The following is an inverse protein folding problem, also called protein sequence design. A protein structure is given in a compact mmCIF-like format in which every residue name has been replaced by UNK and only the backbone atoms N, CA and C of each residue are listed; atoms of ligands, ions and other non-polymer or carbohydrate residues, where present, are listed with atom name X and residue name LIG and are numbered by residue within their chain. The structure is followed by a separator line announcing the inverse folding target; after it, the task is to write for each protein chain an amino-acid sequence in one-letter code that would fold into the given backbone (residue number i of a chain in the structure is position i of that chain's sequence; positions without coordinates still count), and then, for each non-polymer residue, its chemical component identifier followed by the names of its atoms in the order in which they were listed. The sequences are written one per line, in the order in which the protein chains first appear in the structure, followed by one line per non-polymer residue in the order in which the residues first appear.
data_IF_071649043966
#
_entry.id   IF_071649043966
#
_cell.length_a   1.000
_cell.length_b   1.000
_cell.length_c   1.000
_cell.angle_alpha   90.00
_cell.angle_beta   90.00
_cell.angle_gamma   90.00
#
_symmetry.space_group_name_H-M   'P 1'
#
loop_
_entity.id
_entity.type
_entity.pdbx_description
1 polymer ?
#
# COMPACT_ATOMS: atom_id res chain seq x y z
N UNK A 1 31.72 24.47 -16.06
CA UNK A 1 32.06 23.16 -15.86
C UNK A 1 33.02 23.35 -14.73
N UNK A 2 32.23 23.11 -13.10
CA UNK A 2 32.88 23.21 -12.21
C UNK A 2 32.22 21.90 -11.01
N UNK A 3 33.53 20.82 -11.04
CA UNK A 3 33.58 19.48 -10.66
C UNK A 3 33.87 19.76 -9.14
N UNK A 4 32.39 19.92 -8.34
CA UNK A 4 32.43 19.07 -6.91
C UNK A 4 32.37 17.95 -6.66
N UNK A 5 33.73 17.56 -6.15
CA UNK A 5 34.00 16.26 -5.81
C UNK A 5 33.35 16.39 -4.02
N UNK A 6 32.53 15.47 -3.63
CA UNK A 6 31.73 15.05 -2.44
C UNK A 6 32.82 13.47 -1.81
N UNK A 7 33.78 14.32 -1.29
CA UNK A 7 34.39 12.47 -0.53
C UNK A 7 33.34 12.21 0.92
N UNK A 8 33.41 11.05 0.27
CA UNK A 8 33.23 10.00 1.22
C UNK A 8 33.55 9.99 2.76
N UNK A 9 32.49 9.78 4.02
CA UNK A 9 32.89 9.21 4.83
C UNK A 9 32.01 8.42 5.34
N UNK A 10 32.26 7.50 4.93
CA UNK A 10 32.00 5.76 5.51
C UNK A 10 32.12 6.04 7.31
N UNK A 11 31.21 6.09 7.92
CA UNK A 11 31.20 5.44 9.00
C UNK A 11 31.18 3.61 10.06
N UNK A 12 31.70 3.51 9.98
CA UNK A 12 31.42 2.12 10.62
C UNK A 12 31.00 1.66 11.59
N UNK A 13 29.77 0.59 11.42
CA UNK A 13 29.68 0.47 12.68
C UNK A 13 29.84 -0.98 12.81
N UNK A 14 29.86 -1.09 14.62
CA UNK A 14 30.58 -2.40 15.48
C UNK A 14 29.50 -3.18 14.85
N UNK A 15 30.45 -4.43 14.68
CA UNK A 15 29.97 -6.10 14.19
C UNK A 15 29.41 -6.38 16.10
N UNK A 16 28.38 -6.67 15.92
CA UNK A 16 27.46 -7.63 17.06
C UNK A 16 27.63 -8.68 17.06
N UNK A 17 28.08 -9.38 18.07
CA UNK A 17 28.99 -10.50 18.65
C UNK A 17 27.62 -11.45 18.66
N UNK A 18 28.05 -12.36 17.85
CA UNK A 18 26.86 -14.22 17.88
C UNK A 18 27.26 -14.29 19.57
N UNK A 19 25.95 -14.46 20.04
CA UNK A 19 25.51 -15.15 21.48
C UNK A 19 25.46 -16.84 20.96
N UNK A 20 25.97 -18.13 21.36
CA UNK A 20 25.59 -19.04 21.34
C UNK A 20 24.99 -20.27 22.37
N UNK A 21 24.01 -20.84 22.35
CA UNK A 21 23.42 -22.11 22.86
C UNK A 21 22.66 -21.85 24.20
N UNK A 22 21.51 -21.96 24.04
CA UNK A 22 20.51 -22.48 25.31
C UNK A 22 19.87 -23.44 24.98
N UNK A 23 20.82 -24.53 25.33
CA UNK A 23 20.00 -26.36 25.41
C UNK A 23 18.94 -26.68 26.57
N UNK A 24 17.93 -27.36 25.97
CA UNK A 24 16.86 -27.63 27.28
C UNK A 24 15.73 -28.18 26.68
N UNK A 25 15.96 -29.52 25.93
CA UNK A 25 15.48 -30.96 26.31
C UNK A 25 14.30 -31.35 27.50
N UNK A 26 13.13 -31.67 26.73
CA UNK A 26 12.20 -32.33 27.40
C UNK A 26 10.67 -32.38 26.50
N UNK A 27 10.54 -33.36 25.60
CA UNK A 27 10.10 -34.55 25.66
C UNK A 27 8.45 -34.42 25.79
N UNK A 28 7.83 -34.77 24.62
CA UNK A 28 7.11 -35.76 23.80
C UNK A 28 6.52 -35.64 22.80
N UNK A 29 6.94 -36.51 22.13
CA UNK A 29 6.00 -38.26 21.76
C UNK A 29 5.09 -37.78 21.76
N UNK A 30 3.77 -37.61 20.22
CA UNK A 30 3.11 -38.18 20.06
C UNK A 30 3.35 -38.58 18.22
N UNK A 31 3.25 -39.81 17.99
CA UNK A 31 3.12 -40.15 16.51
C UNK A 31 1.59 -40.33 16.27
N UNK A 32 1.85 -39.64 15.15
CA UNK A 32 0.54 -40.49 14.61
C UNK A 32 0.87 -40.34 12.87
N UNK A 33 1.55 -41.36 12.60
CA UNK A 33 1.43 -41.63 10.81
C UNK A 33 0.25 -41.90 10.49
N UNK A 34 -0.20 -41.40 9.13
CA UNK A 34 -0.78 -41.53 8.62
C UNK A 34 -1.01 -41.52 6.91
N UNK A 35 -0.45 -42.63 6.63
CA UNK A 35 0.43 -42.81 5.40
C UNK A 35 -0.91 -42.68 4.12
N UNK A 36 -0.93 -41.20 3.76
CA UNK A 36 -2.21 -41.53 2.60
C UNK A 36 -1.36 -41.03 0.98
N UNK A 37 -0.64 -42.83 0.63
CA UNK A 37 -0.71 -42.81 -0.58
C UNK A 37 -1.52 -42.74 -1.78
N UNK A 38 -1.23 -41.72 -2.34
CA UNK A 38 -2.14 -41.14 -3.14
C UNK A 38 -1.12 -41.40 -4.26
N UNK A 39 -1.51 -42.60 -5.44
CA UNK A 39 -1.26 -43.41 -6.61
C UNK A 39 -2.60 -42.24 -7.81
N UNK A 40 -1.30 -40.66 -7.55
CA UNK A 40 -1.56 -40.06 -8.93
C UNK A 40 -1.27 -40.30 -10.31
N UNK A 41 -2.22 -41.29 -11.17
CA UNK A 41 -1.47 -41.93 -12.95
C UNK A 41 -0.85 -40.57 -13.32
N UNK A 42 -0.23 -40.70 -13.84
CA UNK A 42 0.39 -39.72 -14.69
C UNK A 42 -0.09 -39.54 -16.05
N UNK A 43 -0.90 -38.36 -16.28
CA UNK A 43 -1.53 -37.96 -17.43
C UNK A 43 -0.26 -37.64 -18.61
N UNK A 44 0.60 -38.16 -19.04
CA UNK A 44 1.10 -37.80 -20.00
C UNK A 44 0.22 -36.68 -20.93
N UNK A 45 0.22 -35.61 -20.96
CA UNK A 45 -0.14 -34.74 -21.70
C UNK A 45 0.81 -34.40 -22.85
N UNK A 46 0.58 -34.83 -24.33
CA UNK A 46 1.39 -35.25 -25.32
C UNK A 46 1.00 -33.12 -25.65
N UNK A 47 2.30 -32.35 -25.14
CA UNK A 47 2.14 -30.96 -25.61
C UNK A 47 2.53 -30.93 -27.25
N UNK A 48 1.72 -30.66 -28.59
CA UNK A 48 2.30 -30.32 -29.50
C UNK A 48 3.53 -30.00 -29.82
N UNK A 49 4.38 -30.56 -30.72
CA UNK A 49 5.53 -29.84 -31.24
C UNK A 49 5.67 -28.54 -31.97
N UNK A 50 6.35 -27.40 -31.36
CA UNK A 50 6.57 -26.26 -31.65
C UNK A 50 6.51 -26.01 -33.00
N UNK A 51 5.52 -25.47 -33.81
CA UNK A 51 5.67 -24.37 -34.81
C UNK A 51 6.84 -23.30 -35.09
N UNK A 52 7.93 -23.60 -35.51
CA UNK A 52 8.69 -22.12 -34.74
C UNK A 52 8.85 -21.38 -36.17
N UNK A 53 8.41 -20.11 -36.60
CA UNK A 53 8.37 -20.01 -37.65
C UNK A 53 7.65 -18.34 -38.37
N UNK A 54 7.14 -17.96 -36.85
CA UNK A 54 6.25 -16.46 -37.76
C UNK A 54 6.68 -15.57 -36.02
N UNK A 55 7.11 -14.44 -36.90
CA UNK A 55 7.31 -12.87 -35.67
C UNK A 55 5.82 -13.22 -35.32
N UNK A 56 5.77 -12.89 -34.39
CA UNK A 56 4.33 -12.85 -33.68
C UNK A 56 4.59 -10.80 -33.23
N UNK A 57 4.12 -10.31 -33.94
CA UNK A 57 4.40 -8.98 -33.42
C UNK A 57 3.65 -8.57 -32.29
N UNK A 58 3.69 -7.44 -31.69
CA UNK A 58 3.67 -6.73 -30.01
C UNK A 58 1.98 -6.89 -30.28
N UNK A 59 1.34 -6.64 -31.18
CA UNK A 59 -0.23 -6.54 -31.49
C UNK A 59 -0.38 -7.83 -30.71
N UNK A 60 0.31 -8.97 -31.44
CA UNK A 60 -0.79 -10.58 -31.22
C UNK A 60 -0.15 -11.07 -29.21
N UNK A 61 0.62 -10.40 -29.12
CA UNK A 61 1.05 -10.92 -27.24
C UNK A 61 0.05 -9.62 -26.27
N UNK A 62 -0.47 -8.76 -26.42
CA UNK A 62 -1.46 -8.23 -25.91
C UNK A 62 -2.92 -8.79 -26.05
N UNK A 63 -2.99 -9.30 -27.41
CA UNK A 63 -4.36 -9.81 -27.51
C UNK A 63 -4.33 -11.36 -26.58
N UNK A 64 -3.65 -12.05 -26.38
CA UNK A 64 -3.10 -13.26 -26.10
C UNK A 64 -2.72 -12.98 -24.30
N UNK A 65 -2.36 -11.63 -24.08
CA UNK A 65 -2.38 -11.66 -22.91
C UNK A 65 -3.84 -11.03 -22.11
N UNK A 66 -4.70 -10.49 -22.81
CA UNK A 66 -6.12 -9.60 -22.45
C UNK A 66 -7.21 -10.96 -22.50
N UNK A 67 -6.79 -11.75 -23.19
CA UNK A 67 -8.01 -13.23 -23.57
C UNK A 67 -7.37 -14.15 -22.40
N UNK A 68 -6.46 -14.56 -21.94
CA UNK A 68 -6.18 -14.87 -20.68
C UNK A 68 -6.17 -14.47 -19.50
N UNK A 69 -6.66 -13.14 -19.48
CA UNK A 69 -6.78 -12.21 -17.92
C UNK A 69 -8.40 -12.28 -18.05
N UNK A 70 -9.76 -12.57 -19.48
CA UNK A 70 -10.94 -12.66 -19.27
C UNK A 70 -10.66 -14.09 -19.11
N UNK A 71 -10.69 -14.90 -19.50
CA UNK A 71 -10.42 -16.08 -18.91
C UNK A 71 -10.14 -16.62 -16.92
N UNK A 72 -9.55 -16.32 -17.10
CA UNK A 72 -8.80 -16.46 -15.39
C UNK A 72 -10.21 -15.07 -14.35
N UNK A 73 -10.72 -14.13 -15.32
CA UNK A 73 -12.08 -13.61 -14.31
C UNK A 73 -13.55 -14.72 -14.42
N UNK A 74 -13.37 -15.45 -15.31
CA UNK A 74 -14.53 -16.36 -15.82
C UNK A 74 -14.55 -17.44 -14.90
N UNK A 75 -13.35 -17.74 -14.05
CA UNK A 75 -13.22 -19.59 -14.04
C UNK A 75 -12.59 -19.42 -12.57
N UNK A 76 -12.67 -18.22 -12.09
CA UNK A 76 -13.13 -18.72 -10.36
C UNK A 76 -14.55 -19.21 -9.63
N UNK A 77 -14.48 -20.73 -9.42
CA UNK A 77 -15.78 -20.41 -8.99
C UNK A 77 -16.20 -20.10 -7.23
N UNK A 78 -17.16 -19.25 -7.86
CA UNK A 78 -17.92 -18.90 -6.74
C UNK A 78 -17.92 -19.43 -5.72
N UNK A 79 -17.84 -20.47 -4.55
CA UNK A 79 -18.16 -21.08 -3.87
C UNK A 79 -19.00 -20.11 -2.87
N UNK A 80 -20.69 -19.87 -3.17
CA UNK A 80 -21.36 -18.74 -2.44
C UNK A 80 -21.67 -20.10 -1.15
N UNK A 81 -21.04 -20.21 -0.11
CA UNK A 81 -21.38 -20.57 1.10
C UNK A 81 -22.41 -20.03 1.76
N UNK A 82 -23.63 -19.41 0.88
CA UNK A 82 -24.67 -18.90 1.84
C UNK A 82 -24.71 -20.17 3.41
N UNK A 83 -24.04 -19.62 4.49
CA UNK A 83 -24.75 -20.11 5.56
C UNK A 83 -25.72 -19.40 6.40
N UNK A 84 -26.92 -20.20 6.39
CA UNK A 84 -28.01 -19.56 6.92
C UNK A 84 -27.70 -19.78 8.44
N UNK A 85 -27.41 -18.61 9.09
CA UNK A 85 -27.65 -18.41 10.59
C UNK A 85 -28.94 -18.02 10.80
N UNK A 86 -29.71 -18.48 12.16
CA UNK A 86 -30.82 -17.84 12.48
C UNK A 86 -31.24 -16.65 12.87
N UNK A 87 -32.49 -16.62 12.22
CA UNK A 87 -32.91 -14.82 12.63
C UNK A 87 -33.04 -14.55 14.59
N UNK A 88 -31.54 -14.01 15.17
CA UNK A 88 -31.73 -13.58 16.09
C UNK A 88 -31.99 -11.82 15.87
N UNK A 89 -33.16 -11.43 16.26
CA UNK A 89 -33.89 -10.25 17.05
C UNK A 89 -32.58 -9.16 17.32
N UNK A 90 -32.57 -8.39 16.15
CA UNK A 90 -31.63 -7.36 16.45
C UNK A 90 -32.88 -6.22 16.96
N UNK A 91 -32.67 -6.20 18.14
CA UNK A 91 -33.29 -4.69 19.25
C UNK A 91 -32.49 -3.61 19.56
N UNK A 92 -32.68 -2.02 19.09
CA UNK A 92 -31.49 -1.44 19.13
C UNK A 92 -30.56 -0.96 20.02
N UNK A 93 -29.71 -0.38 19.66
CA UNK A 93 -28.99 -0.18 20.28
C UNK A 93 -27.40 0.50 20.05
N UNK A 94 -27.18 1.26 19.25
CA UNK A 94 -26.03 2.08 18.72
C UNK A 94 -24.68 2.04 19.58
N UNK A 95 -24.77 1.15 19.79
CA UNK A 95 -22.68 1.29 20.52
C UNK A 95 -21.73 1.44 19.69
N UNK A 96 -22.01 2.81 19.45
CA UNK A 96 -20.26 3.13 18.64
C UNK A 96 -19.49 2.30 19.74
N UNK A 97 -18.45 1.39 19.42
CA UNK A 97 -17.68 1.05 19.72
C UNK A 97 -16.09 1.85 20.57
N UNK A 98 -16.79 1.86 21.99
CA UNK A 98 -15.41 2.94 22.76
C UNK A 98 -14.15 2.92 22.12
N UNK A 99 -13.24 2.40 21.12
CA UNK A 99 -11.97 2.81 20.14
C UNK A 99 -11.96 3.61 19.66
N UNK A 100 -13.14 4.33 19.06
CA UNK A 100 -12.94 5.13 18.04
C UNK A 100 -12.84 7.07 18.87
N UNK A 101 -13.47 6.49 19.84
CA UNK A 101 -13.84 8.02 21.19
C UNK A 101 -12.24 8.48 21.07
N UNK A 102 -11.24 7.17 21.39
CA UNK A 102 -9.77 7.71 21.44
C UNK A 102 -8.68 8.53 20.54
N UNK A 103 -9.12 7.95 19.06
CA UNK A 103 -8.89 8.87 18.04
C UNK A 103 -9.06 10.30 18.10
N UNK A 104 -9.95 10.53 18.36
CA UNK A 104 -10.42 11.71 17.63
C UNK A 104 -10.13 12.78 18.98
N UNK A 105 -8.94 12.60 20.17
CA UNK A 105 -8.59 13.29 21.24
C UNK A 105 -7.53 13.52 20.95
N UNK A 106 -6.50 12.36 20.50
CA UNK A 106 -5.04 12.34 20.10
C UNK A 106 -5.42 13.24 19.04
N UNK A 107 -5.71 13.24 18.12
CA UNK A 107 -5.56 14.41 16.77
C UNK A 107 -6.29 15.82 16.98
N UNK A 108 -6.78 16.21 17.96
CA UNK A 108 -7.16 17.44 18.13
C UNK A 108 -5.97 18.09 19.41
N UNK A 109 -5.28 17.00 20.62
CA UNK A 109 -3.94 17.12 21.02
C UNK A 109 -2.77 17.62 19.94
N UNK A 110 -2.82 16.92 19.10
CA UNK A 110 -1.52 17.26 18.25
C UNK A 110 -1.83 18.78 17.06
N UNK A 111 -3.26 18.97 16.97
CA UNK A 111 -3.92 20.58 16.45
C UNK A 111 -3.59 21.67 17.54
N UNK A 112 -3.68 21.44 18.80
CA UNK A 112 -3.48 22.58 19.82
C UNK A 112 -2.27 22.51 19.85
N UNK A 113 -0.96 21.39 19.68
CA UNK A 113 0.15 21.87 19.86
C UNK A 113 1.10 22.72 18.75
N UNK A 114 -0.10 22.13 17.72
CA UNK A 114 0.40 22.80 16.40
C UNK A 114 0.68 24.29 16.25
N UNK A 115 -0.71 24.72 16.92
CA UNK A 115 -1.16 26.30 17.13
C UNK A 115 -0.13 26.91 18.18
N UNK A 116 0.67 26.04 18.64
CA UNK A 116 1.79 26.52 20.00
C UNK A 116 2.49 27.42 19.35
N UNK A 117 3.39 26.31 17.02
CA UNK A 117 4.34 26.47 16.88
C UNK A 117 4.33 28.76 16.42
N UNK A 118 5.29 29.41 17.23
CA UNK A 118 5.55 30.41 16.59
C UNK A 118 5.43 30.83 14.75
N UNK A 119 4.33 31.83 14.11
CA UNK A 119 4.08 31.87 13.12
C UNK A 119 5.77 32.72 11.75
N UNK A 120 6.90 31.90 12.11
CA UNK A 120 8.27 32.48 11.73
C UNK A 120 8.74 31.83 10.27
N UNK A 121 7.66 31.45 9.29
CA UNK A 121 7.96 31.49 8.14
C UNK A 121 7.19 32.34 7.05
N UNK A 122 7.98 33.56 7.01
CA UNK A 122 6.82 34.68 6.01
C UNK A 122 7.21 34.29 4.66
N UNK A 123 7.64 33.65 4.02
CA UNK A 123 7.85 33.42 2.77
C UNK A 123 6.81 32.00 2.19
N UNK A 124 6.30 31.61 2.71
CA UNK A 124 5.55 29.98 2.22
C UNK A 124 4.16 30.69 0.85
N UNK A 125 3.70 31.37 1.67
CA UNK A 125 2.49 32.25 0.32
C UNK A 125 3.17 32.89 -0.72
N UNK A 126 4.17 33.64 -0.73
CA UNK A 126 4.61 34.33 -1.61
C UNK A 126 5.70 33.58 -2.54
N UNK A 127 6.17 32.45 -1.86
CA UNK A 127 6.71 31.56 -3.26
C UNK A 127 5.66 30.90 -3.55
N UNK A 128 4.67 30.46 -3.24
CA UNK A 128 3.34 29.63 -4.03
C UNK A 128 2.72 30.57 -5.41
N UNK A 129 2.64 31.87 -4.75
CA UNK A 129 2.21 32.78 -5.99
C UNK A 129 3.07 32.89 -7.08
N UNK A 130 4.05 33.05 -7.27
CA UNK A 130 5.16 32.66 -8.21
C UNK A 130 5.54 31.75 -9.80
N UNK A 131 4.79 30.52 -8.88
CA UNK A 131 4.19 29.77 -10.12
C UNK A 131 3.47 29.31 -10.58
N UNK A 132 2.00 30.44 -10.39
CA UNK A 132 0.63 30.28 -10.94
C UNK A 132 0.51 29.68 -12.37
N UNK A 133 1.62 29.78 -13.31
CA UNK A 133 1.50 29.29 -14.87
C UNK A 133 1.71 27.60 -15.03
N UNK A 134 2.32 27.28 -13.99
CA UNK A 134 2.51 25.89 -13.44
C UNK A 134 1.69 24.68 -13.03
N UNK A 135 1.34 25.32 -12.15
CA UNK A 135 0.16 24.94 -11.52
C UNK A 135 -1.57 24.76 -12.06
N UNK A 136 -1.94 25.48 -13.04
CA UNK A 136 -2.65 25.65 -14.41
C UNK A 136 -3.79 24.16 -14.56
N UNK A 137 -2.45 22.90 -15.36
CA UNK A 137 -3.09 21.68 -15.80
C UNK A 137 -2.90 21.19 -14.13
N UNK A 138 -2.40 21.40 -13.88
CA UNK A 138 -2.53 20.31 -12.43
C UNK A 138 -3.84 20.33 -11.53
N UNK A 139 -4.08 21.56 -11.45
CA UNK A 139 -5.57 21.85 -11.06
C UNK A 139 -6.90 21.74 -11.21
N UNK A 140 -6.80 21.48 -12.97
CA UNK A 140 -7.50 21.25 -13.91
C UNK A 140 -7.54 19.15 -13.76
N UNK A 141 -5.98 18.75 -13.33
CA UNK A 141 -6.25 17.41 -13.46
C UNK A 141 -6.82 16.77 -12.10
N UNK A 142 -6.08 18.02 -11.13
CA UNK A 142 -6.84 17.48 -9.76
C UNK A 142 -8.75 17.55 -9.84
N UNK A 143 -9.42 18.55 -10.08
CA UNK A 143 -10.67 18.70 -10.52
C UNK A 143 -10.98 17.04 -11.14
N UNK A 144 -10.54 16.85 -12.19
CA UNK A 144 -10.78 15.39 -12.91
C UNK A 144 -10.85 14.06 -11.93
N UNK A 145 -9.36 14.70 -11.16
CA UNK A 145 -8.99 13.06 -10.55
C UNK A 145 -10.07 12.86 -9.51
N UNK A 146 -10.52 14.14 -8.67
CA UNK A 146 -11.68 14.33 -7.84
C UNK A 146 -13.17 13.54 -8.01
N UNK A 147 -13.37 13.60 -9.12
CA UNK A 147 -14.70 13.21 -9.75
C UNK A 147 -14.36 11.52 -9.94
N UNK A 148 -13.10 10.84 -10.31
CA UNK A 148 -12.57 9.63 -9.93
C UNK A 148 -12.33 8.63 -9.27
N UNK A 149 -12.31 9.37 -7.88
CA UNK A 149 -12.29 9.26 -6.48
C UNK A 149 -13.01 7.70 -6.17
N UNK A 150 -14.20 7.24 -6.47
CA UNK A 150 -14.78 6.56 -6.25
C UNK A 150 -14.35 4.97 -7.02
N UNK A 151 -14.09 5.34 -8.37
CA UNK A 151 -13.53 4.51 -9.43
C UNK A 151 -11.91 4.03 -8.40
N UNK A 152 -11.56 4.84 -8.10
CA UNK A 152 -9.86 4.19 -7.52
C UNK A 152 -10.13 3.97 -6.42
N UNK A 153 -10.99 4.08 -5.54
CA UNK A 153 -11.39 3.34 -4.37
C UNK A 153 -11.44 1.88 -5.17
N UNK A 154 -13.02 1.67 -5.62
CA UNK A 154 -12.94 0.45 -5.77
C UNK A 154 -12.27 -0.53 -6.74
N UNK A 155 -11.01 0.32 -7.59
CA UNK A 155 -10.14 -0.34 -7.88
C UNK A 155 -8.79 -0.54 -6.59
N UNK A 156 -8.92 -0.17 -5.80
CA UNK A 156 -7.83 -0.53 -5.20
C UNK A 156 -8.14 -1.28 -4.00
N UNK A 157 -9.47 -1.22 -3.85
CA UNK A 157 -10.13 -2.46 -3.05
C UNK A 157 -9.99 -4.08 -3.52
N UNK A 158 -10.25 -3.95 -5.14
CA UNK A 158 -9.96 -4.87 -5.81
C UNK A 158 -8.71 -5.45 -6.36
N UNK A 159 -7.53 -4.60 -6.30
CA UNK A 159 -6.36 -4.95 -6.47
C UNK A 159 -5.51 -5.40 -4.78
N UNK A 160 -6.16 -5.21 -3.65
CA UNK A 160 -6.10 -5.29 -2.58
C UNK A 160 -6.12 -7.05 -2.53
N UNK A 161 -7.32 -7.52 -2.99
CA UNK A 161 -7.61 -8.91 -2.88
C UNK A 161 -7.95 -9.21 -1.44
N UNK A 162 -7.85 -10.04 -1.04
CA UNK A 162 -8.51 -10.35 0.39
C UNK A 162 -7.07 -10.32 1.34
N UNK A 163 -7.24 -9.50 1.87
CA UNK A 163 -6.32 -8.48 3.49
C UNK A 163 -6.45 -8.45 4.68
N UNK A 164 -6.20 -8.69 5.45
CA UNK A 164 -6.23 -7.95 7.08
C UNK A 164 -6.56 -6.43 7.32
N UNK A 165 -7.59 -6.59 7.31
CA UNK A 165 -7.66 -4.78 7.45
C UNK A 165 -7.31 -3.83 8.65
N UNK A 166 -7.37 -5.09 9.85
CA UNK A 166 -6.66 -4.90 11.14
C UNK A 166 -5.46 -4.39 11.09
N UNK A 167 -4.95 -5.04 10.59
CA UNK A 167 -3.26 -5.67 10.43
C UNK A 167 -2.69 -4.46 9.82
N UNK A 168 -3.08 -3.93 8.27
CA UNK A 168 -2.96 -3.05 8.13
C UNK A 168 -3.34 -1.77 8.43
N UNK A 169 -4.06 -1.62 8.94
CA UNK A 169 -4.47 -0.09 10.12
C UNK A 169 -3.16 -0.05 11.59
N UNK A 170 -3.06 -1.35 11.95
CA UNK A 170 -1.92 -1.25 12.45
C UNK A 170 -0.85 -1.03 12.07
N UNK A 171 -0.35 -1.23 10.86
CA UNK A 171 0.91 -0.88 10.15
C UNK A 171 0.80 0.79 9.98
N UNK A 172 0.03 0.99 9.22
CA UNK A 172 -0.18 2.32 9.11
C UNK A 172 -0.21 3.16 10.32
N UNK A 173 -1.13 2.95 11.62
CA UNK A 173 -1.18 3.43 12.72
C UNK A 173 0.81 3.54 13.40
N UNK A 174 1.90 2.59 12.88
CA UNK A 174 3.03 2.62 13.46
C UNK A 174 3.86 3.47 12.45
N UNK A 175 3.36 3.68 11.34
CA UNK A 175 4.09 4.19 10.56
C UNK A 175 3.80 6.04 10.75
N UNK A 176 2.95 6.21 11.41
CA UNK A 176 2.48 7.31 11.20
C UNK A 176 2.94 8.26 12.78
N UNK A 177 2.98 6.74 13.79
CA UNK A 177 3.62 7.38 15.21
C UNK A 177 4.67 7.30 14.65
N UNK A 178 6.06 7.24 14.04
CA UNK A 178 7.21 6.60 13.47
C UNK A 178 7.50 8.24 13.38
N UNK A 179 6.99 9.51 12.51
CA UNK A 179 7.11 10.75 12.37
C UNK A 179 6.55 11.77 12.24
N UNK A 180 7.00 12.85 12.36
CA UNK A 180 5.76 14.12 12.98
C UNK A 180 4.78 14.11 11.43
N UNK A 181 5.46 14.43 10.30
CA UNK A 181 4.86 13.96 8.98
C UNK A 181 5.03 12.77 8.36
N UNK A 182 4.35 11.80 8.02
CA UNK A 182 4.47 11.00 7.15
C UNK A 182 3.77 11.30 5.48
N UNK A 183 4.79 11.24 4.51
CA UNK A 183 3.68 10.71 2.95
C UNK A 183 3.97 9.75 2.51
N UNK A 184 2.56 9.08 2.28
CA UNK A 184 2.84 8.19 1.52
C UNK A 184 2.41 8.90 -0.23
N UNK A 185 3.20 7.99 -1.11
CA UNK A 185 4.15 8.60 -2.59
C UNK A 185 4.13 7.41 -3.70
N UNK A 186 3.73 7.79 -4.79
CA UNK A 186 3.69 7.06 -5.84
C UNK A 186 5.61 7.83 -6.67
N UNK A 187 6.65 6.75 -6.70
CA UNK A 187 7.66 7.47 -7.38
C UNK A 187 7.75 8.42 -8.77
N UNK A 188 6.69 8.10 -9.50
CA UNK A 188 6.31 8.50 -11.09
C UNK A 188 5.30 9.29 -10.76
N UNK A 189 4.58 9.82 -9.70
CA UNK A 189 3.33 10.87 -9.77
C UNK A 189 4.29 11.91 -9.59
N UNK A 190 3.59 13.03 -10.58
CA UNK A 190 4.17 14.47 -10.34
C UNK A 190 3.53 15.36 -9.31
N UNK A 191 2.30 14.49 -8.66
CA UNK A 191 1.47 15.10 -7.61
C UNK A 191 2.82 14.61 -6.34
N UNK A 192 3.51 13.74 -6.50
CA UNK A 192 4.13 13.62 -5.05
C UNK A 192 5.61 14.13 -4.79
N UNK A 193 6.44 14.24 -6.51
CA UNK A 193 7.59 15.21 -6.27
C UNK A 193 7.12 16.80 -5.92
N UNK A 194 6.01 17.01 -6.08
CA UNK A 194 6.00 18.55 -5.82
C UNK A 194 5.54 18.89 -4.12
N UNK A 195 4.51 17.70 -3.88
CA UNK A 195 4.43 17.50 -2.15
C UNK A 195 6.18 17.20 -1.32
N UNK A 196 6.79 16.52 -2.03
CA UNK A 196 8.19 16.50 -1.64
C UNK A 196 8.71 17.60 -1.65
N UNK A 197 8.31 18.73 -2.56
CA UNK A 197 9.26 20.25 -2.86
C UNK A 197 9.00 20.84 -2.00
N UNK A 198 7.79 20.98 -1.83
CA UNK A 198 6.93 22.46 -0.63
C UNK A 198 7.44 21.97 0.65
N UNK A 199 7.46 20.59 1.29
CA UNK A 199 8.19 19.67 2.11
C UNK A 199 9.60 20.02 2.45
N UNK A 200 10.55 20.17 1.73
CA UNK A 200 11.87 20.42 2.00
C UNK A 200 11.91 21.68 1.80
N UNK A 201 11.07 22.78 0.75
CA UNK A 201 11.19 24.23 0.84
C UNK A 201 11.08 24.58 2.05
N UNK A 202 9.66 24.00 2.87
CA UNK A 202 8.96 24.79 4.43
C UNK A 202 10.06 24.15 5.76
N UNK A 203 11.19 23.21 4.96
CA UNK A 203 12.18 22.93 5.87
C UNK A 203 11.77 21.85 6.95
N UNK A 204 10.58 21.15 6.47
CA UNK A 204 9.89 20.24 7.55
C UNK A 204 10.46 18.82 7.41
N UNK A 205 10.61 18.08 8.68
CA UNK A 205 11.14 16.64 8.32
C UNK A 205 9.83 15.89 8.39
N UNK A 206 9.89 14.60 7.40
CA UNK A 206 9.12 13.85 7.04
C UNK A 206 9.95 12.27 6.82
N UNK A 207 8.83 11.60 7.09
CA UNK A 207 9.38 9.80 6.24
C UNK A 207 8.42 9.87 5.11
N UNK A 208 9.13 9.84 4.23
CA UNK A 208 8.77 9.09 3.04
C UNK A 208 8.68 7.35 2.82
N UNK A 209 7.03 6.93 2.95
CA UNK A 209 6.46 5.56 2.49
C UNK A 209 6.46 5.08 0.81
N UNK A 210 7.01 4.49 -0.34
CA UNK A 210 6.96 4.40 -1.32
C UNK A 210 5.85 3.64 -1.04
N UNK A 211 4.61 3.83 -1.78
CA UNK A 211 3.50 3.12 -2.31
C UNK A 211 3.35 2.35 -3.97
N UNK A 212 4.48 2.60 -4.52
CA UNK A 212 5.45 1.62 -5.72
C UNK A 212 5.50 2.92 -6.84
N UNK A 213 6.28 2.28 -7.82
CA UNK A 213 6.08 3.53 -8.82
C UNK A 213 4.69 4.03 -9.22
N UNK A 214 3.69 3.18 -9.99
CA UNK A 214 2.67 4.19 -9.75
C UNK A 214 1.17 3.61 -8.97
N UNK A 215 -0.17 4.01 -9.01
CA UNK A 215 -1.58 3.48 -8.48
C UNK A 215 -2.08 2.55 -9.30
N UNK A 216 -1.20 2.18 -10.50
CA UNK A 216 -2.04 0.62 -11.10
C UNK A 216 -0.91 -0.56 -10.93
N UNK A 217 0.37 -0.40 -10.58
CA UNK A 217 1.43 -0.95 -10.59
C UNK A 217 1.77 -1.46 -9.01
N UNK A 218 0.95 -0.35 -8.23
CA UNK A 218 0.79 -1.31 -6.80
C UNK A 218 1.05 -2.70 -6.26
N UNK A 219 1.48 -2.63 -5.60
CA UNK A 219 1.46 -4.46 -5.14
C UNK A 219 0.41 -4.85 -4.29
N UNK A 220 -0.14 -5.50 -4.07
CA UNK A 220 -1.16 -6.04 -3.29
C UNK A 220 -1.57 -5.42 -1.96
N UNK A 221 -0.64 -5.75 -1.37
CA UNK A 221 -0.22 -4.63 -0.05
C UNK A 221 -0.55 -3.62 0.28
N UNK A 222 0.50 -2.79 -0.81
CA UNK A 222 0.38 -1.20 -1.10
C UNK A 222 -1.22 -1.15 -1.57
N UNK A 223 -1.81 -1.43 -2.70
CA UNK A 223 -3.31 -1.70 -2.44
C UNK A 223 -3.99 -1.92 -1.25
N UNK A 224 -3.49 -2.08 -0.72
CA UNK A 224 -4.56 -2.84 0.85
C UNK A 224 -4.33 -1.55 1.79
N UNK A 225 -2.82 -0.85 1.73
CA UNK A 225 -2.64 0.09 2.68
C UNK A 225 -3.88 1.54 1.95
N UNK A 226 -3.48 1.81 0.76
CA UNK A 226 -3.81 2.36 0.32
C UNK A 226 -5.53 2.69 0.18
N UNK A 227 -6.36 1.10 0.15
CA UNK A 227 -7.50 1.30 0.80
C UNK A 227 -8.07 1.49 1.85
N UNK A 228 -7.07 1.06 3.24
CA UNK A 228 -7.41 1.37 4.22
C UNK A 228 -7.07 3.26 4.48
N UNK A 229 -5.95 3.41 3.78
CA UNK A 229 -5.60 5.02 3.77
C UNK A 229 -6.62 6.29 3.30
N UNK A 230 -7.49 5.78 2.73
CA UNK A 230 -8.79 6.05 1.83
C UNK A 230 -9.83 6.02 2.57
N UNK A 231 -10.00 4.43 3.66
CA UNK A 231 -11.12 4.57 4.81
C UNK A 231 -11.12 5.11 5.63
N UNK A 232 -9.76 5.59 6.13
CA UNK A 232 -9.57 6.26 7.54
C UNK A 232 -9.69 8.16 6.86
N UNK A 233 -9.48 8.60 5.75
CA UNK A 233 -8.88 9.67 6.06
C UNK A 233 -9.86 10.15 4.26
N UNK A 234 -10.68 9.47 3.79
CA UNK A 234 -11.64 10.12 2.89
C UNK A 234 -10.83 9.98 1.19
#
# INVERSE_FOLDING_TARGET
MAAVGNKSTAKALPVATMSPCGRSSSSSCCDVCSSGRAVRRGVRLCLPRRVLGRPVGLASFLAVALLSFCLALTSSPRRLCWAHGPAGLWRGGDVVPAAQRGQSQSYRRNQVARAAQPPTAPGLKSALATDGLRLAPLQLASAVVGLLRPFFALQAAFQAGSYDAAEVRAAIEAEVKSAPVVIYSYELSPFSTEAKQLLDAAGADYKEVSLGAAWFLASPEAAAKRTELGAMHG
#
